data_IF_605577484067
#
_entry.id   IF_605577484067
#
_cell.length_a   1.000
_cell.length_b   1.000
_cell.length_c   1.000
_cell.angle_alpha   90.00
_cell.angle_beta   90.00
_cell.angle_gamma   90.00
#
_symmetry.space_group_name_H-M   'P 1'
#
loop_
_entity.id
_entity.type
_entity.pdbx_description
1 polymer ?
#
# COMPACT_ATOMS: atom_id res chain seq x y z
N UNK A 1 48.56 -14.11 -42.84
CA UNK A 1 48.42 -13.07 -41.67
C UNK A 1 47.78 -13.96 -40.29
N UNK A 2 48.32 -14.43 -39.44
CA UNK A 2 48.26 -14.02 -38.58
C UNK A 2 47.67 -13.99 -36.83
N UNK A 3 47.76 -15.10 -35.61
CA UNK A 3 48.99 -15.18 -35.06
C UNK A 3 48.77 -16.72 -34.30
N UNK A 4 49.55 -17.57 -33.81
CA UNK A 4 49.37 -18.79 -32.72
C UNK A 4 49.98 -18.24 -31.54
N UNK A 5 49.48 -18.91 -30.30
CA UNK A 5 49.69 -19.36 -29.17
C UNK A 5 49.18 -18.47 -27.95
N UNK A 6 49.63 -18.94 -26.50
CA UNK A 6 49.97 -19.72 -25.73
C UNK A 6 49.21 -20.35 -24.94
N UNK A 7 49.44 -21.28 -24.43
CA UNK A 7 49.35 -22.03 -22.92
C UNK A 7 50.28 -21.49 -22.00
N UNK A 8 49.78 -21.38 -20.50
CA UNK A 8 50.93 -21.26 -19.40
C UNK A 8 50.08 -20.98 -18.28
N UNK A 9 50.25 -22.39 -17.74
CA UNK A 9 50.11 -22.41 -16.15
C UNK A 9 50.38 -21.58 -15.27
N UNK A 10 49.89 -21.34 -14.11
CA UNK A 10 50.35 -20.47 -12.82
C UNK A 10 49.75 -21.33 -11.33
N UNK A 11 50.41 -21.65 -10.65
CA UNK A 11 50.43 -22.54 -9.78
C UNK A 11 50.17 -21.74 -8.16
N UNK A 12 49.37 -22.54 -7.37
CA UNK A 12 49.26 -21.88 -6.10
C UNK A 12 49.64 -21.19 -4.84
N UNK A 13 48.82 -20.54 -4.42
CA UNK A 13 49.23 -20.53 -2.55
C UNK A 13 47.83 -19.43 -1.97
N UNK A 14 47.76 -20.09 -1.06
CA UNK A 14 47.54 -19.35 0.18
C UNK A 14 46.20 -18.80 0.54
N UNK A 15 45.24 -18.86 1.21
CA UNK A 15 45.42 -18.40 2.88
C UNK A 15 44.07 -18.66 3.38
N UNK A 16 43.80 -19.38 4.46
CA UNK A 16 42.41 -19.03 5.22
C UNK A 16 42.34 -17.79 5.59
N UNK A 17 41.37 -17.56 5.37
CA UNK A 17 40.14 -16.38 6.38
C UNK A 17 39.08 -17.25 6.82
N UNK A 18 38.85 -17.03 8.47
CA UNK A 18 38.13 -17.49 9.31
C UNK A 18 36.52 -16.80 8.37
N UNK A 19 35.53 -17.25 8.55
CA UNK A 19 33.88 -17.28 8.34
C UNK A 19 33.29 -17.24 9.65
N UNK A 20 33.19 -15.78 9.88
CA UNK A 20 32.17 -14.91 11.19
C UNK A 20 31.34 -16.00 11.23
N UNK A 21 30.63 -16.21 12.53
CA UNK A 21 29.53 -16.90 12.16
C UNK A 21 28.35 -15.48 12.33
N UNK A 22 27.58 -15.73 11.43
CA UNK A 22 26.94 -14.49 11.18
C UNK A 22 25.43 -14.72 12.90
N UNK A 23 25.96 -14.12 13.65
CA UNK A 23 24.51 -13.77 14.06
C UNK A 23 23.51 -12.68 13.44
N UNK A 24 21.77 -12.93 13.79
CA UNK A 24 20.96 -12.14 13.30
C UNK A 24 20.64 -12.63 12.02
N UNK A 25 19.39 -13.17 12.27
CA UNK A 25 18.27 -12.42 11.48
C UNK A 25 16.69 -12.93 12.26
N UNK A 26 16.24 -13.11 13.36
CA UNK A 26 15.16 -13.13 13.89
C UNK A 26 14.06 -12.71 13.02
N UNK A 27 13.67 -14.07 12.77
CA UNK A 27 12.65 -14.39 11.62
C UNK A 27 11.30 -13.86 12.34
N UNK A 28 11.16 -12.14 11.77
CA UNK A 28 10.40 -11.59 12.10
C UNK A 28 8.71 -12.19 11.14
N UNK A 29 8.19 -13.01 12.10
CA UNK A 29 6.99 -13.43 11.36
C UNK A 29 6.36 -12.22 10.92
N UNK A 30 5.50 -11.99 9.28
CA UNK A 30 4.62 -11.16 9.06
C UNK A 30 4.05 -10.81 10.10
N UNK A 31 4.19 -9.62 10.49
CA UNK A 31 3.49 -9.15 11.23
C UNK A 31 1.92 -8.48 10.98
N UNK A 32 1.02 -9.35 11.36
CA UNK A 32 -0.25 -8.72 10.41
C UNK A 32 -0.40 -7.38 11.63
N UNK A 33 -1.17 -6.97 11.05
CA UNK A 33 -1.27 -5.59 11.52
C UNK A 33 -2.54 -6.16 13.49
N UNK A 34 -2.48 -6.13 14.33
CA UNK A 34 -3.45 -6.89 15.58
C UNK A 34 -4.65 -5.37 15.05
N UNK A 35 -5.50 -6.37 15.26
CA UNK A 35 -6.88 -6.40 15.63
C UNK A 35 -7.46 -5.21 16.40
N UNK A 36 -6.68 -4.93 17.07
CA UNK A 36 -7.29 -4.00 18.19
C UNK A 36 -6.45 -2.24 17.33
N UNK A 37 -5.63 -2.01 17.13
CA UNK A 37 -5.43 -0.97 15.57
C UNK A 37 -5.91 -0.17 14.54
N UNK A 38 -6.80 -1.50 14.52
CA UNK A 38 -7.85 -1.46 13.12
C UNK A 38 -9.40 -0.42 14.01
N UNK A 39 -9.93 -0.92 15.06
CA UNK A 39 -10.96 -0.21 16.07
C UNK A 39 -10.58 0.92 16.50
N UNK A 40 -8.87 1.43 16.45
CA UNK A 40 -9.02 2.79 16.61
C UNK A 40 -8.60 3.75 15.42
N UNK A 41 -9.07 3.04 14.12
CA UNK A 41 -8.84 3.52 12.74
C UNK A 41 -9.92 4.83 12.85
N UNK A 42 -9.42 6.25 13.25
CA UNK A 42 -10.82 7.00 13.65
C UNK A 42 -11.22 7.81 11.84
N UNK A 43 -11.91 7.92 11.57
CA UNK A 43 -12.65 8.61 10.36
C UNK A 43 -12.55 9.44 9.74
N UNK A 44 -11.90 10.14 11.14
CA UNK A 44 -11.37 11.61 10.11
C UNK A 44 -10.04 11.45 9.68
N UNK A 45 -9.36 10.67 10.21
CA UNK A 45 -8.12 9.84 9.84
C UNK A 45 -8.16 9.22 8.50
N UNK A 46 -8.83 8.79 7.98
CA UNK A 46 -9.59 8.05 6.96
C UNK A 46 -9.71 9.14 5.75
N UNK A 47 -10.55 9.69 6.52
CA UNK A 47 -11.10 11.12 5.32
C UNK A 47 -10.28 11.67 4.68
N UNK A 48 -8.89 12.30 5.88
CA UNK A 48 -8.15 12.94 5.15
C UNK A 48 -7.25 12.43 4.52
N UNK A 49 -6.88 11.09 4.90
CA UNK A 49 -5.51 10.15 3.97
C UNK A 49 -6.26 9.77 2.75
N UNK A 50 -7.61 9.40 3.10
CA UNK A 50 -8.84 9.29 1.81
C UNK A 50 -8.69 10.57 0.36
N UNK A 51 -9.04 11.65 1.14
CA UNK A 51 -9.06 13.30 0.19
C UNK A 51 -7.59 13.21 -0.60
N UNK A 52 -6.97 13.04 0.11
CA UNK A 52 -5.31 13.49 -0.62
C UNK A 52 -4.86 12.50 -1.68
N UNK A 53 -5.32 11.81 -2.16
CA UNK A 53 -5.46 10.95 -3.37
C UNK A 53 -5.47 11.75 -4.83
N UNK A 54 -5.09 11.44 -5.59
CA UNK A 54 -5.39 11.87 -6.88
C UNK A 54 -6.89 11.49 -6.75
N UNK A 55 -7.46 11.83 -7.97
CA UNK A 55 -8.79 11.86 -8.05
C UNK A 55 -9.17 10.30 -8.77
N UNK A 56 -8.13 9.70 -9.71
CA UNK A 56 -8.17 8.75 -10.01
C UNK A 56 -7.84 7.23 -9.12
N UNK A 57 -6.76 7.64 -8.16
CA UNK A 57 -6.80 6.89 -7.14
C UNK A 57 -7.77 6.54 -5.83
N UNK A 58 -8.45 8.10 -5.55
CA UNK A 58 -9.83 7.90 -4.52
C UNK A 58 -10.75 7.17 -5.33
N UNK A 59 -11.09 7.43 -6.46
CA UNK A 59 -12.66 6.94 -7.08
C UNK A 59 -11.88 5.19 -7.13
N UNK A 60 -10.96 4.54 -7.78
CA UNK A 60 -10.50 3.07 -7.33
C UNK A 60 -11.14 2.45 -5.68
N UNK A 61 -10.68 3.59 -5.07
CA UNK A 61 -10.70 3.12 -3.66
C UNK A 61 -12.15 2.81 -2.94
N UNK A 62 -13.06 4.14 -3.44
CA UNK A 62 -14.18 4.23 -2.88
C UNK A 62 -15.39 3.45 -4.39
N UNK A 63 -14.78 3.03 -4.99
CA UNK A 63 -15.21 2.16 -5.70
C UNK A 63 -15.20 0.75 -5.22
N UNK A 64 -13.98 0.16 -4.90
CA UNK A 64 -13.74 -1.01 -4.17
C UNK A 64 -14.21 -1.18 -2.58
N UNK A 65 -14.90 -0.47 -1.89
CA UNK A 65 -15.63 -0.11 -0.71
C UNK A 65 -17.23 -0.45 -1.08
N UNK A 66 -18.03 -1.33 -1.00
CA UNK A 66 -19.75 -1.48 -1.57
C UNK A 66 -20.42 -0.17 -0.49
N UNK A 67 -20.47 0.28 0.46
CA UNK A 67 -21.24 1.17 1.27
C UNK A 67 -20.72 2.07 0.53
N UNK A 68 -19.39 2.96 0.37
CA UNK A 68 -19.15 3.97 0.07
C UNK A 68 -19.49 3.97 -1.46
N UNK A 69 -19.18 3.19 -2.45
CA UNK A 69 -19.66 3.35 -3.97
C UNK A 69 -21.09 3.66 -3.71
N UNK A 70 -22.19 2.74 -2.87
CA UNK A 70 -23.42 3.17 -2.90
C UNK A 70 -23.75 4.26 -2.55
N UNK A 71 -22.99 5.17 -1.32
CA UNK A 71 -23.53 6.32 -1.23
C UNK A 71 -23.27 7.70 -2.15
N UNK A 72 -22.38 6.95 -3.21
CA UNK A 72 -21.97 7.95 -4.44
C UNK A 72 -23.09 7.78 -4.98
N UNK A 73 -23.81 6.47 -5.41
CA UNK A 73 -25.03 5.84 -6.54
C UNK A 73 -26.18 6.33 -6.28
N UNK A 74 -26.29 6.91 -4.72
CA UNK A 74 -27.58 7.33 -4.06
C UNK A 74 -27.67 8.35 -4.73
N UNK A 75 -26.58 9.26 -5.40
CA UNK A 75 -26.77 10.70 -5.50
C UNK A 75 -27.31 10.62 -6.98
N UNK A 76 -27.33 9.33 -7.74
CA UNK A 76 -28.18 9.27 -9.25
C UNK A 76 -26.67 9.11 -10.33
N UNK A 77 -27.66 9.66 -11.53
CA UNK A 77 -26.98 9.53 -12.40
C UNK A 77 -25.40 10.57 -12.45
N UNK A 78 -24.94 12.04 -12.02
CA UNK A 78 -24.28 12.22 -11.57
C UNK A 78 -23.44 12.59 -10.59
N UNK A 79 -23.51 11.58 -9.58
CA UNK A 79 -23.18 11.26 -8.49
C UNK A 79 -21.57 11.45 -8.43
N UNK A 80 -21.17 10.52 -8.92
CA UNK A 80 -19.54 10.54 -9.82
C UNK A 80 -18.74 12.11 -10.20
N UNK A 81 -19.89 12.92 -11.00
CA UNK A 81 -19.56 13.77 -11.31
C UNK A 81 -19.53 14.85 -10.18
N UNK A 82 -20.73 14.97 -9.48
CA UNK A 82 -20.25 16.02 -8.20
C UNK A 82 -19.39 15.47 -7.32
N UNK A 83 -19.08 13.74 -6.90
CA UNK A 83 -17.72 13.74 -6.34
C UNK A 83 -16.58 13.91 -6.75
N UNK A 84 -16.37 13.83 -8.31
CA UNK A 84 -15.30 14.10 -8.85
C UNK A 84 -14.65 15.65 -8.77
N UNK A 85 -15.74 16.95 -8.77
CA UNK A 85 -15.64 18.58 -8.59
C UNK A 85 -15.27 18.65 -6.65
N UNK A 86 -15.67 17.21 -6.08
CA UNK A 86 -16.16 17.87 -4.34
C UNK A 86 -14.69 17.11 -3.64
N UNK A 87 -14.72 15.94 -4.00
CA UNK A 87 -14.01 15.06 -3.23
C UNK A 87 -12.79 15.14 -2.26
N UNK A 88 -11.70 16.39 -2.67
CA UNK A 88 -11.23 16.88 -1.29
C UNK A 88 -11.52 17.27 -0.17
N UNK A 89 -13.06 18.02 -0.78
CA UNK A 89 -13.36 18.93 0.24
C UNK A 89 -15.26 18.49 1.31
N UNK A 90 -15.09 17.26 0.08
CA UNK A 90 -16.77 17.00 0.35
C UNK A 90 -16.56 15.82 2.23
N UNK A 91 -17.37 16.32 2.96
CA UNK A 91 -17.81 15.23 4.21
C UNK A 91 -17.72 13.68 4.27
N UNK A 92 -16.65 12.88 4.03
CA UNK A 92 -16.43 11.27 3.68
C UNK A 92 -16.34 10.81 4.83
N UNK A 93 -16.41 11.38 6.41
CA UNK A 93 -16.37 11.35 7.58
C UNK A 93 -17.86 10.11 8.01
N UNK A 94 -19.06 10.76 7.46
CA UNK A 94 -19.82 10.27 7.70
C UNK A 94 -20.35 8.82 7.17
N UNK A 95 -19.66 8.69 5.82
CA UNK A 95 -19.48 7.49 5.00
C UNK A 95 -19.17 6.52 5.84
N UNK A 96 -18.01 6.95 5.85
CA UNK A 96 -16.95 6.24 6.85
C UNK A 96 -17.22 5.97 8.15
N UNK A 97 -17.94 6.37 9.47
CA UNK A 97 -18.39 5.99 9.87
C UNK A 97 -19.70 5.11 10.07
N UNK A 98 -20.57 4.99 8.99
CA UNK A 98 -20.86 3.53 8.64
C UNK A 98 -20.88 2.47 8.36
N UNK A 99 -18.81 2.46 8.02
CA UNK A 99 -18.41 1.50 7.87
C UNK A 99 -17.82 0.55 9.24
N UNK A 100 -18.37 -0.71 9.07
CA UNK A 100 -17.79 -1.58 10.36
C UNK A 100 -16.15 -2.04 10.51
N UNK A 101 -15.72 -2.29 11.30
CA UNK A 101 -13.95 -2.75 12.03
C UNK A 101 -13.40 -2.81 10.97
N UNK A 102 -13.80 -3.84 10.17
CA UNK A 102 -13.04 -4.59 8.98
C UNK A 102 -13.10 -3.88 7.62
N UNK A 103 -13.98 -3.32 7.13
CA UNK A 103 -13.95 -2.14 6.24
C UNK A 103 -13.75 -0.94 6.80
N UNK A 104 -13.34 -0.64 7.59
CA UNK A 104 -12.62 0.64 7.76
C UNK A 104 -10.75 0.42 7.94
N UNK A 105 -10.65 -1.21 8.28
CA UNK A 105 -9.43 -1.89 8.08
C UNK A 105 -8.95 -1.54 5.98
N UNK A 106 -10.28 -2.50 5.75
CA UNK A 106 -9.76 -2.19 4.20
C UNK A 106 -9.90 -1.13 3.49
N UNK A 107 -10.82 0.20 3.64
CA UNK A 107 -10.41 1.04 3.47
C UNK A 107 -9.02 1.62 3.52
N UNK A 108 -8.60 1.67 4.74
CA UNK A 108 -7.09 1.92 5.44
C UNK A 108 -5.60 1.28 4.19
N UNK A 109 -6.24 0.20 3.94
CA UNK A 109 -4.97 -0.91 3.03
C UNK A 109 -5.30 -0.60 1.75
N UNK A 110 -6.57 0.21 1.00
CA UNK A 110 -6.44 0.21 0.08
C UNK A 110 -5.92 1.69 -0.40
N UNK A 111 -5.89 2.60 0.74
CA UNK A 111 -5.74 4.01 0.55
C UNK A 111 -4.20 4.51 0.30
N UNK A 112 -3.96 2.89 1.27
CA UNK A 112 -1.94 2.58 1.61
C UNK A 112 -1.30 2.24 0.06
N UNK A 113 -1.66 1.17 -0.49
CA UNK A 113 -1.81 0.92 -1.63
C UNK A 113 -2.01 1.79 -2.25
N UNK A 114 -2.87 2.22 -2.97
CA UNK A 114 -3.26 3.23 -4.07
C UNK A 114 -2.03 4.73 -3.99
N UNK A 115 -1.78 4.85 -2.92
CA UNK A 115 -0.14 5.85 -2.67
C UNK A 115 0.43 5.18 -3.13
N UNK A 116 1.18 4.37 -2.87
CA UNK A 116 2.40 2.94 -3.20
C UNK A 116 2.29 3.02 -4.61
N UNK A 117 0.94 2.88 -5.12
CA UNK A 117 1.32 2.95 -6.79
C UNK A 117 1.72 3.82 -7.84
N UNK A 118 2.54 3.74 -8.36
CA UNK A 118 3.11 5.05 -9.27
C UNK A 118 2.04 5.82 -10.51
#
# INVERSE_FOLDING_TARGET
MSSKRFAAAIVSLGMLWAVPAVSMESRAAPQRPQAEDVAALDSADLERRLQRLSWTQFKRVVEAIPKLKASVDAYGALGWQYVQANYSTYHWKKNIDRLDAAERQQLAELIDQARAAP
#
